data_IF_128557025948
#
_entry.id   IF_128557025948
#
_cell.length_a   1.000
_cell.length_b   1.000
_cell.length_c   1.000
_cell.angle_alpha   90.00
_cell.angle_beta   90.00
_cell.angle_gamma   90.00
#
_symmetry.space_group_name_H-M   'P 1'
#
loop_
_entity.id
_entity.type
_entity.pdbx_description
1 polymer ?
#
# COMPACT_ATOMS: atom_id res chain seq x y z
N UNK A 1 -8.07 -35.91 -9.26
CA UNK A 1 -6.72 -35.14 -9.66
C UNK A 1 -6.64 -33.93 -10.28
N UNK A 2 -5.34 -33.04 -9.53
CA UNK A 2 -5.37 -31.75 -10.07
C UNK A 2 -3.72 -31.78 -10.29
N UNK A 3 -3.12 -32.01 -11.37
CA UNK A 3 -1.62 -31.93 -11.99
C UNK A 3 -1.27 -30.45 -12.22
N UNK A 4 -0.04 -30.52 -11.89
CA UNK A 4 0.50 -29.18 -12.12
C UNK A 4 1.59 -29.15 -12.23
N UNK A 5 2.76 -28.27 -12.94
CA UNK A 5 4.24 -28.87 -13.23
C UNK A 5 5.10 -28.33 -12.35
N UNK A 6 4.69 -27.46 -11.18
CA UNK A 6 5.60 -26.69 -9.80
C UNK A 6 4.92 -26.04 -9.11
N UNK A 7 4.92 -25.90 -7.65
CA UNK A 7 4.22 -25.90 -6.49
C UNK A 7 3.80 -24.43 -7.00
N UNK A 8 4.88 -23.57 -7.52
CA UNK A 8 4.42 -21.74 -7.44
C UNK A 8 3.93 -21.56 -8.50
N UNK A 9 3.06 -22.62 -9.45
CA UNK A 9 1.94 -22.50 -10.61
C UNK A 9 0.70 -22.84 -9.47
N UNK A 10 0.50 -23.11 -8.27
CA UNK A 10 -0.68 -23.70 -7.50
C UNK A 10 -1.39 -22.17 -6.95
N UNK A 11 -0.29 -21.18 -6.91
CA UNK A 11 -1.03 -20.02 -6.27
C UNK A 11 -0.29 -18.54 -6.41
N UNK A 12 -0.85 -17.57 -6.61
CA UNK A 12 0.10 -16.07 -6.87
C UNK A 12 0.24 -15.44 -5.10
N UNK A 13 0.07 -16.14 -4.32
CA UNK A 13 0.22 -15.67 -3.21
C UNK A 13 -0.17 -16.88 -1.93
N UNK A 14 0.46 -16.45 -0.71
CA UNK A 14 0.02 -17.69 0.61
C UNK A 14 -0.89 -17.90 0.98
N UNK A 15 -1.94 -16.73 0.72
CA UNK A 15 -3.69 -16.52 1.26
C UNK A 15 -4.36 -17.29 -0.21
N UNK A 16 -3.78 -17.34 -1.40
CA UNK A 16 -4.59 -18.38 -2.14
C UNK A 16 -4.15 -19.63 -2.40
N UNK A 17 -2.87 -19.70 -1.71
CA UNK A 17 -2.26 -21.12 -1.51
C UNK A 17 -2.96 -22.00 -0.46
N UNK A 18 -3.54 -21.34 0.68
CA UNK A 18 -3.74 -21.65 1.68
C UNK A 18 -5.30 -22.27 1.62
N UNK A 19 -6.16 -21.18 0.93
CA UNK A 19 -7.80 -21.02 0.13
C UNK A 19 -7.21 -22.58 -0.50
N UNK A 20 -6.53 -22.24 -0.93
CA UNK A 20 -6.66 -23.68 -2.45
C UNK A 20 -6.35 -25.16 -1.85
N UNK A 21 -5.35 -25.31 -1.31
CA UNK A 21 -5.26 -26.29 -0.27
C UNK A 21 -6.34 -26.68 0.35
N UNK A 22 -6.45 -25.91 1.80
CA UNK A 22 -8.29 -26.08 1.85
C UNK A 22 -9.18 -26.75 0.97
N UNK A 23 -9.65 -26.13 0.30
CA UNK A 23 -10.57 -26.48 -0.99
C UNK A 23 -10.41 -27.95 -1.31
N UNK A 24 -9.04 -28.00 -1.69
CA UNK A 24 -8.40 -29.39 -2.42
C UNK A 24 -8.80 -30.44 -1.60
N UNK A 25 -8.23 -30.34 -0.19
CA UNK A 25 -8.20 -31.43 0.69
C UNK A 25 -10.29 -31.65 1.07
N UNK A 26 -10.73 -30.85 1.20
CA UNK A 26 -12.09 -30.84 1.03
C UNK A 26 -13.04 -31.89 0.44
N UNK A 27 -12.48 -31.31 -1.38
CA UNK A 27 -13.11 -31.98 -2.11
C UNK A 27 -12.04 -33.29 -2.34
N UNK A 28 -11.55 -33.91 -1.26
CA UNK A 28 -10.92 -35.07 -2.10
C UNK A 28 -10.13 -35.51 -3.38
N UNK A 29 -9.37 -33.91 -3.67
CA UNK A 29 -8.76 -33.72 -4.60
C UNK A 29 -7.13 -33.81 -4.50
N UNK A 30 -6.77 -35.47 -5.14
CA UNK A 30 -5.37 -35.52 -5.18
C UNK A 30 -4.82 -34.65 -6.33
N UNK A 31 -3.31 -34.24 -5.75
CA UNK A 31 -2.75 -33.21 -5.81
C UNK A 31 -1.56 -33.80 -6.60
N UNK A 32 -0.79 -33.54 -7.86
CA UNK A 32 0.26 -34.31 -8.29
C UNK A 32 1.01 -33.09 -8.69
N UNK A 33 2.46 -32.96 -8.53
CA UNK A 33 3.50 -31.96 -9.04
C UNK A 33 4.53 -32.61 -9.73
N UNK A 34 4.44 -32.43 -11.09
CA UNK A 34 5.88 -33.26 -12.02
C UNK A 34 7.08 -32.61 -11.74
N UNK A 35 7.20 -31.20 -11.08
CA UNK A 35 9.06 -30.92 -10.98
C UNK A 35 8.67 -30.22 -9.71
N UNK A 36 9.89 -30.04 -9.09
CA UNK A 36 10.43 -29.28 -8.20
C UNK A 36 10.92 -30.37 -6.66
N UNK A 37 11.37 -30.27 -5.44
CA UNK A 37 11.90 -30.76 -4.53
C UNK A 37 10.98 -31.80 -4.08
N UNK A 38 9.07 -31.29 -4.40
CA UNK A 38 8.19 -31.98 -3.78
C UNK A 38 7.19 -32.66 -4.55
N UNK A 39 8.19 -33.08 -5.65
CA UNK A 39 7.49 -34.22 -7.01
C UNK A 39 6.87 -35.62 -6.06
N UNK A 40 5.79 -35.50 -6.69
CA UNK A 40 5.29 -36.66 -6.38
C UNK A 40 2.95 -36.51 -6.81
N UNK A 41 3.08 -37.26 -5.72
CA UNK A 41 1.34 -37.44 -5.84
C UNK A 41 0.98 -37.48 -4.59
N UNK A 42 0.04 -36.71 -4.08
CA UNK A 42 -0.48 -36.27 -2.60
C UNK A 42 -1.88 -36.54 -2.29
N UNK A 43 -2.46 -37.59 -1.75
CA UNK A 43 -3.29 -37.65 -1.39
C UNK A 43 -3.89 -37.07 -0.39
N UNK A 44 -5.11 -36.01 -0.01
CA UNK A 44 -5.86 -35.23 1.16
C UNK A 44 -6.39 -36.75 1.86
N UNK A 45 -6.45 -37.78 1.88
CA UNK A 45 -7.63 -38.50 2.27
C UNK A 45 -6.49 -39.60 3.05
N UNK A 46 -5.32 -39.53 2.48
CA UNK A 46 -3.78 -40.41 3.33
C UNK A 46 -2.78 -39.93 3.40
N UNK A 47 -1.39 -40.37 3.76
CA UNK A 47 -0.39 -40.03 3.57
C UNK A 47 -0.44 -38.46 3.05
N UNK A 48 -0.67 -38.11 2.27
CA UNK A 48 -0.86 -36.49 1.50
C UNK A 48 -1.57 -35.67 2.17
N UNK A 49 -2.55 -35.94 3.69
CA UNK A 49 -3.31 -35.24 4.25
C UNK A 49 -2.40 -33.89 4.98
N UNK A 50 -1.04 -34.83 5.47
CA UNK A 50 0.06 -34.07 6.08
C UNK A 50 0.69 -32.74 5.34
N UNK A 51 0.68 -33.07 3.87
CA UNK A 51 1.33 -32.38 3.03
C UNK A 51 0.30 -30.98 2.87
N UNK A 52 -0.72 -31.18 2.61
CA UNK A 52 -2.21 -30.37 2.92
C UNK A 52 -1.72 -29.18 3.95
N UNK A 53 -1.65 -29.84 5.43
CA UNK A 53 -1.70 -29.55 6.22
C UNK A 53 -0.24 -28.38 6.61
N UNK A 54 0.86 -29.19 6.13
CA UNK A 54 2.16 -28.29 6.17
C UNK A 54 2.30 -27.17 5.33
N UNK A 55 1.70 -27.42 4.17
CA UNK A 55 1.18 -26.30 2.81
C UNK A 55 0.28 -24.88 3.50
N UNK A 56 -0.55 -25.25 4.11
CA UNK A 56 -1.41 -24.32 4.66
C UNK A 56 -0.88 -23.61 5.77
N UNK A 57 -0.30 -24.20 7.05
CA UNK A 57 0.90 -23.86 8.07
C UNK A 57 1.74 -22.62 7.14
N UNK A 58 2.57 -23.05 6.09
CA UNK A 58 3.92 -22.24 5.66
C UNK A 58 3.08 -21.13 5.12
N UNK A 59 1.91 -21.00 4.55
CA UNK A 59 1.22 -20.07 4.01
C UNK A 59 0.66 -18.92 5.00
N UNK A 60 0.82 -19.39 5.87
CA UNK A 60 -0.32 -18.43 7.42
C UNK A 60 1.17 -17.65 7.73
N UNK A 61 2.57 -18.67 7.76
CA UNK A 61 3.58 -18.21 8.29
C UNK A 61 4.02 -17.01 8.03
N UNK A 62 3.83 -17.27 5.86
CA UNK A 62 4.28 -16.06 5.31
C UNK A 62 3.77 -15.05 5.06
N UNK A 63 2.23 -15.45 5.17
CA UNK A 63 1.54 -13.96 5.32
C UNK A 63 1.55 -13.32 5.96
N UNK A 64 1.90 -13.62 7.26
CA UNK A 64 1.82 -12.95 8.45
C UNK A 64 3.43 -12.28 8.54
N UNK A 65 4.61 -12.86 7.97
CA UNK A 65 5.90 -12.46 7.84
C UNK A 65 5.88 -11.26 6.68
N UNK A 66 5.33 -10.99 5.68
CA UNK A 66 4.72 -10.26 4.42
C UNK A 66 4.14 -8.58 5.06
N UNK A 67 2.71 -9.09 6.15
CA UNK A 67 2.61 -8.58 6.61
C UNK A 67 3.58 -7.68 7.83
N UNK A 68 4.39 -8.35 8.52
CA UNK A 68 4.87 -7.28 9.69
C UNK A 68 6.44 -6.37 9.33
N UNK A 69 6.91 -7.35 8.38
CA UNK A 69 8.43 -6.23 7.41
C UNK A 69 7.97 -5.20 7.00
N UNK A 70 7.03 -4.95 6.21
CA UNK A 70 6.73 -3.46 5.79
C UNK A 70 6.48 -2.34 7.28
N UNK A 71 5.78 -3.07 8.20
CA UNK A 71 6.33 -1.87 9.41
C UNK A 71 7.74 -1.32 10.03
N UNK A 72 8.74 -2.62 10.07
CA UNK A 72 10.19 -2.30 10.10
C UNK A 72 10.41 -0.99 9.15
N UNK A 73 10.05 -1.84 7.81
CA UNK A 73 10.53 -1.01 6.78
C UNK A 73 9.93 0.52 7.01
N UNK A 74 8.77 0.97 7.28
CA UNK A 74 7.84 1.85 7.38
C UNK A 74 8.54 3.01 8.33
N UNK A 75 8.98 2.57 9.65
CA UNK A 75 9.10 2.79 10.69
C UNK A 75 10.53 3.52 10.51
N UNK A 76 11.52 2.66 9.78
CA UNK A 76 13.12 3.10 9.65
C UNK A 76 13.14 3.98 8.38
N UNK A 77 12.27 4.25 7.64
CA UNK A 77 11.97 5.09 6.95
C UNK A 77 11.41 6.21 7.28
N UNK A 78 10.69 6.06 8.06
CA UNK A 78 9.88 7.63 8.79
C UNK A 78 11.04 8.07 9.93
N UNK A 79 11.77 7.17 10.79
CA UNK A 79 12.79 8.05 11.33
C UNK A 79 14.02 8.73 10.50
N UNK A 80 14.22 8.32 9.13
CA UNK A 80 15.12 8.69 8.20
C UNK A 80 14.21 10.25 7.87
N UNK A 81 13.19 10.46 7.84
CA UNK A 81 12.30 11.55 7.53
C UNK A 81 11.54 11.24 6.27
N UNK A 82 11.77 10.46 5.85
CA UNK A 82 10.90 9.72 4.55
C UNK A 82 9.35 9.06 4.99
N UNK A 83 8.51 10.01 5.14
CA UNK A 83 6.98 9.64 5.94
C UNK A 83 6.32 9.21 3.88
N UNK A 84 6.50 8.14 3.68
CA UNK A 84 6.04 7.82 2.46
C UNK A 84 4.66 8.38 2.04
N UNK A 85 4.27 8.59 0.98
CA UNK A 85 2.36 8.95 0.91
C UNK A 85 3.47 10.40 -0.42
N UNK A 86 1.72 11.14 -0.97
CA UNK A 86 1.56 12.08 -2.05
C UNK A 86 2.27 13.49 -1.52
N UNK A 87 3.29 14.11 -2.12
CA UNK A 87 3.95 15.08 -2.11
C UNK A 87 3.23 16.18 -1.88
N UNK A 88 2.82 16.95 -0.84
CA UNK A 88 2.11 18.16 -0.32
C UNK A 88 2.33 18.87 -1.77
N UNK A 89 1.23 19.18 -2.62
CA UNK A 89 1.11 20.32 -3.73
C UNK A 89 1.24 21.93 -3.25
N UNK A 90 0.89 22.19 -1.99
CA UNK A 90 1.00 23.57 -1.69
C UNK A 90 2.41 23.13 -0.67
N UNK A 91 3.40 23.97 -0.78
CA UNK A 91 4.42 24.21 0.16
C UNK A 91 4.61 25.44 1.07
N UNK A 92 5.48 25.25 1.80
CA UNK A 92 5.28 26.70 3.10
C UNK A 92 5.07 28.37 2.21
N UNK A 93 6.50 28.18 1.49
CA UNK A 93 6.64 29.15 1.00
C UNK A 93 5.22 29.44 -0.07
N UNK A 94 4.48 28.74 -0.60
CA UNK A 94 2.95 28.92 -1.32
C UNK A 94 2.27 29.43 -0.81
N UNK A 95 2.04 28.86 0.45
CA UNK A 95 1.10 29.25 1.61
C UNK A 95 1.28 30.75 2.15
N UNK A 96 2.60 30.91 2.16
CA UNK A 96 2.81 32.07 2.82
C UNK A 96 2.26 33.63 1.59
N UNK A 97 3.12 33.17 0.63
CA UNK A 97 2.52 34.29 -0.47
C UNK A 97 1.10 33.80 -0.80
N UNK A 98 0.20 33.08 -0.73
CA UNK A 98 -0.98 33.07 -0.88
C UNK A 98 -1.72 33.59 0.45
N UNK A 99 -1.78 34.10 1.61
CA UNK A 99 -2.05 34.65 2.90
C UNK A 99 -1.84 35.85 2.21
N UNK A 100 -0.77 35.89 1.94
CA UNK A 100 0.32 37.71 1.46
C UNK A 100 -1.34 38.32 0.04
N UNK A 101 -1.54 37.08 -0.43
CA UNK A 101 -2.44 37.91 -1.82
C UNK A 101 -3.90 38.05 -1.25
N UNK A 102 -4.25 36.76 -0.44
CA UNK A 102 -5.65 36.61 -0.08
C UNK A 102 -5.49 38.16 1.01
N UNK A 103 -4.67 38.66 1.92
CA UNK A 103 -4.68 39.79 2.46
C UNK A 103 -5.16 41.24 1.78
N UNK A 104 -4.14 40.81 0.49
CA UNK A 104 -4.43 41.95 -0.66
C UNK A 104 -5.92 41.86 -1.30
N UNK A 105 -6.85 40.96 -0.95
CA UNK A 105 -7.75 41.06 -1.77
C UNK A 105 -8.11 40.27 -2.74
N UNK A 106 -6.89 39.68 -3.12
CA UNK A 106 -6.76 38.96 -4.44
C UNK A 106 -7.81 37.83 -4.39
N UNK A 107 -8.60 37.25 -5.40
CA UNK A 107 -9.77 35.92 -5.59
C UNK A 107 -8.89 34.45 -5.14
N UNK A 108 -9.53 33.67 -4.45
CA UNK A 108 -8.31 32.45 -4.55
C UNK A 108 -8.43 31.94 -5.64
N UNK A 109 -9.12 31.62 -6.74
CA UNK A 109 -9.26 31.23 -7.70
C UNK A 109 -7.90 32.27 -8.85
N UNK A 110 -7.91 33.25 -8.74
CA UNK A 110 -6.54 34.20 -8.96
C UNK A 110 -5.47 34.12 -8.61
N UNK A 111 -5.18 33.95 -6.99
CA UNK A 111 -4.16 33.53 -6.27
C UNK A 111 -3.48 32.40 -7.01
N UNK A 112 -4.21 31.22 -7.30
CA UNK A 112 -4.14 29.77 -7.87
C UNK A 112 -3.33 29.83 -9.11
N UNK A 113 -3.65 30.55 -9.94
CA UNK A 113 -2.91 31.04 -11.14
C UNK A 113 -1.60 31.70 -10.99
N UNK A 114 -1.55 32.52 -10.00
CA UNK A 114 0.07 33.07 -9.47
C UNK A 114 0.89 32.37 -9.39
N UNK A 115 0.45 31.04 -8.85
CA UNK A 115 1.47 29.87 -7.84
C UNK A 115 1.75 29.15 -8.86
N UNK A 116 2.99 28.48 -8.27
CA UNK A 116 3.14 27.20 -9.35
C UNK A 116 4.51 26.42 -8.22
N UNK A 117 3.44 24.84 -8.24
CA UNK A 117 4.15 24.02 -7.97
C UNK A 117 5.59 23.06 -7.95
N UNK A 118 6.03 23.04 -7.10
CA UNK A 118 7.97 23.23 -6.77
C UNK A 118 8.19 21.66 -7.47
N UNK A 119 7.54 20.25 -6.67
CA UNK A 119 7.49 19.22 -6.58
C UNK A 119 6.52 18.11 -7.11
N UNK A 120 7.02 17.02 -7.68
CA UNK A 120 5.67 15.65 -8.21
C UNK A 120 5.62 16.08 -9.40
N UNK A 121 4.51 15.11 -9.68
CA UNK A 121 4.15 15.01 -11.24
C UNK A 121 3.46 16.02 -11.93
N UNK A 122 2.86 17.15 -10.90
CA UNK A 122 2.64 18.46 -11.18
C UNK A 122 3.29 19.61 -11.10
N UNK A 123 5.33 19.62 -11.33
CA UNK A 123 5.70 20.55 -11.02
C UNK A 123 5.62 21.27 -12.30
N UNK A 124 5.66 22.79 -11.65
CA UNK A 124 5.80 23.90 -13.05
C UNK A 124 4.33 23.73 -13.27
N UNK A 125 3.28 23.51 -12.85
CA UNK A 125 1.64 23.62 -13.18
C UNK A 125 1.27 24.70 -11.80
N UNK A 126 0.17 25.10 -12.08
CA UNK A 126 -0.61 25.53 -11.22
C UNK A 126 -1.26 24.67 -10.33
N UNK A 127 -1.53 24.75 -8.70
CA UNK A 127 -2.32 24.20 -7.95
C UNK A 127 -3.82 24.64 -8.33
N UNK A 128 -4.37 23.58 -8.12
CA UNK A 128 -6.25 23.23 -7.66
C UNK A 128 -5.92 24.06 -7.16
N UNK A 129 -7.65 25.24 -7.25
CA UNK A 129 -8.30 26.09 -6.21
C UNK A 129 -8.92 25.27 -5.10
N UNK A 130 -9.50 24.45 -5.59
CA UNK A 130 -9.52 22.99 -4.22
C UNK A 130 -8.36 22.93 -3.11
N UNK A 131 -7.22 22.57 -4.05
CA UNK A 131 -5.85 22.81 -3.11
C UNK A 131 -5.65 23.92 -1.85
N UNK A 132 -5.99 25.04 -2.84
CA UNK A 132 -5.41 26.20 -2.16
C UNK A 132 -6.49 26.56 -0.82
N UNK A 133 -7.37 26.44 -1.14
CA UNK A 133 -8.57 26.39 0.16
C UNK A 133 -8.66 25.69 1.21
N UNK A 134 -7.96 24.57 0.65
CA UNK A 134 -7.88 23.48 1.98
C UNK A 134 -7.05 23.93 2.54
N UNK A 135 -5.33 24.51 2.37
CA UNK A 135 -4.31 25.19 2.78
C UNK A 135 -4.62 26.10 3.65
N UNK A 136 -5.25 27.04 2.95
CA UNK A 136 -5.90 28.17 3.50
C UNK A 136 -6.45 28.24 4.81
N UNK A 137 -7.77 27.24 4.98
CA UNK A 137 -8.08 26.95 5.65
C UNK A 137 -7.71 26.06 7.11
N UNK A 138 -6.51 25.12 6.75
CA UNK A 138 -5.75 24.74 7.95
C UNK A 138 -4.43 25.66 8.62
N UNK A 139 -4.48 26.77 7.34
CA UNK A 139 -3.67 27.89 8.12
C UNK A 139 -4.16 28.89 8.66
N UNK A 140 -5.51 29.09 8.95
CA UNK A 140 -6.65 30.00 9.38
C UNK A 140 -6.82 29.11 10.80
N UNK A 141 -6.86 27.84 10.66
CA UNK A 141 -7.26 26.92 11.88
C UNK A 141 -6.14 26.65 13.23
N UNK A 142 -4.82 26.99 12.28
CA UNK A 142 -3.61 27.02 13.27
C UNK A 142 -3.17 28.37 14.28
N UNK A 143 -4.11 29.22 12.96
CA UNK A 143 -3.87 30.92 13.51
C UNK A 143 -4.34 31.08 14.80
N UNK A 144 -5.48 30.49 15.43
CA UNK A 144 -6.60 30.36 16.30
C UNK A 144 -6.60 29.59 17.28
N UNK A 145 -5.46 28.48 16.82
CA UNK A 145 -5.42 27.35 18.47
C UNK A 145 -4.25 28.21 19.02
N UNK A 146 -3.48 29.47 18.91
CA UNK A 146 -2.47 29.78 19.70
C UNK A 146 -2.25 30.40 20.93
N UNK A 147 -1.62 29.64 21.87
CA UNK A 147 -1.91 30.10 23.40
C UNK A 147 -1.78 31.72 23.42
N UNK A 148 -2.72 32.04 24.32
CA UNK A 148 -2.73 33.35 24.51
C UNK A 148 -2.19 33.72 25.97
#
# INVERSE_FOLDING_TARGET
MLTVHELKRLARNAAELMTLSGQLQGAGVQLELLTGPLTGIYDPGCMGAMFFAVLAAAAQIERNYIREKPLEGQVTAASKGNHGGRPKVIDDDMLTFAVALKDKGVPVPESAKKLTIKVGKNAGKSPSVASLYWALGEAEQQQDDGPG
#
